data_IF_808228349447
#
_entry.id   IF_808228349447
#
_cell.length_a   1.000
_cell.length_b   1.000
_cell.length_c   1.000
_cell.angle_alpha   90.00
_cell.angle_beta   90.00
_cell.angle_gamma   90.00
#
_symmetry.space_group_name_H-M   'P 1'
#
loop_
_entity.id
_entity.type
_entity.pdbx_description
1 polymer ?
#
# COMPACT_ATOMS: atom_id res chain seq x y z
N UNK A 1 -9.21 -18.73 12.97
CA UNK A 1 -9.38 -18.62 11.56
C UNK A 1 -7.94 -17.41 11.41
N UNK A 2 -7.10 -17.98 10.69
CA UNK A 2 -6.26 -17.45 10.32
C UNK A 2 -7.14 -16.49 8.82
N UNK A 3 -6.68 -14.82 8.79
CA UNK A 3 -7.77 -13.43 7.72
C UNK A 3 -6.91 -14.39 6.53
N UNK A 4 -7.98 -14.63 5.44
CA UNK A 4 -7.83 -14.66 4.02
C UNK A 4 -6.76 -13.36 3.45
N UNK A 5 -5.62 -13.12 3.30
CA UNK A 5 -4.88 -12.98 2.80
C UNK A 5 -5.07 -12.28 1.32
N UNK A 6 -5.36 -12.96 0.30
CA UNK A 6 -6.23 -12.69 -1.15
C UNK A 6 -7.53 -11.71 -1.21
N UNK A 7 -7.88 -11.88 -0.11
CA UNK A 7 -8.95 -10.90 0.62
C UNK A 7 -8.79 -10.00 0.82
N UNK A 8 -7.80 -9.66 1.57
CA UNK A 8 -7.17 -8.23 2.15
C UNK A 8 -6.68 -7.66 1.16
N UNK A 9 -5.67 -8.78 -0.25
CA UNK A 9 -4.96 -7.69 -0.45
C UNK A 9 -5.91 -7.01 -2.11
N UNK A 10 -7.39 -8.53 -2.35
CA UNK A 10 -8.29 -7.71 -2.92
C UNK A 10 -8.28 -6.23 -2.96
N UNK A 11 -9.44 -6.22 -1.37
CA UNK A 11 -9.84 -5.30 -0.71
C UNK A 11 -8.76 -4.17 -0.92
N UNK A 12 -7.70 -4.03 -0.67
CA UNK A 12 -6.89 -3.00 -0.68
C UNK A 12 -6.35 -2.95 -2.26
N UNK A 13 -6.34 -3.15 -3.53
CA UNK A 13 -6.22 -2.89 -4.66
C UNK A 13 -7.46 -2.20 -4.84
N UNK A 14 -8.47 -2.52 -4.26
CA UNK A 14 -9.89 -1.97 -4.80
C UNK A 14 -10.02 -0.34 -4.29
N UNK A 15 -9.54 -0.21 -2.92
CA UNK A 15 -9.48 0.69 -2.40
C UNK A 15 -8.45 2.05 -3.12
N UNK A 16 -7.12 1.38 -3.57
CA UNK A 16 -6.56 2.12 -4.45
C UNK A 16 -7.17 2.61 -5.50
N UNK A 17 -7.61 2.03 -6.17
CA UNK A 17 -8.77 2.54 -7.09
C UNK A 17 -9.71 3.30 -6.86
N UNK A 18 -10.47 3.23 -6.14
CA UNK A 18 -11.71 3.95 -5.46
C UNK A 18 -10.92 5.40 -5.65
N UNK A 19 -10.20 5.29 -4.79
CA UNK A 19 -9.59 6.76 -4.41
C UNK A 19 -8.84 7.66 -5.47
N UNK A 20 -8.33 6.52 -6.13
CA UNK A 20 -7.78 7.34 -7.20
C UNK A 20 -9.00 7.81 -8.46
N UNK A 21 -9.88 7.18 -8.46
CA UNK A 21 -10.84 7.30 -9.61
C UNK A 21 -11.19 8.45 -8.83
N UNK A 22 -11.68 8.71 -7.50
CA UNK A 22 -12.24 9.87 -7.07
C UNK A 22 -11.68 11.55 -7.04
N UNK A 23 -10.37 11.16 -7.19
CA UNK A 23 -9.16 12.06 -6.88
C UNK A 23 -9.49 12.44 -8.34
N UNK A 24 -9.05 11.99 -9.29
CA UNK A 24 -9.20 12.23 -10.78
C UNK A 24 -10.21 12.93 -11.40
N UNK A 25 -11.63 12.45 -10.91
CA UNK A 25 -12.55 12.63 -11.06
C UNK A 25 -12.90 14.66 -10.82
N UNK A 26 -12.13 14.81 -9.39
CA UNK A 26 -12.40 16.10 -8.70
C UNK A 26 -11.09 16.94 -9.14
N UNK A 27 -9.97 16.32 -10.10
CA UNK A 27 -9.08 17.31 -10.48
C UNK A 27 -8.98 17.84 -12.16
N UNK A 28 -10.00 16.57 -12.69
CA UNK A 28 -9.99 16.16 -13.97
C UNK A 28 -8.41 15.58 -14.85
N UNK A 29 -7.09 15.30 -14.05
CA UNK A 29 -6.18 14.54 -14.74
C UNK A 29 -6.54 13.21 -14.53
N UNK A 30 -5.06 12.74 -14.61
CA UNK A 30 -4.83 11.10 -14.53
C UNK A 30 -3.74 10.69 -13.88
N UNK A 31 -3.69 9.72 -13.06
CA UNK A 31 -2.76 9.44 -12.65
C UNK A 31 -1.34 8.49 -13.17
N UNK A 32 -0.33 8.55 -13.28
CA UNK A 32 0.49 7.36 -13.88
C UNK A 32 0.90 6.31 -12.91
N UNK A 33 0.42 4.85 -13.76
CA UNK A 33 0.42 4.04 -12.37
C UNK A 33 1.62 3.08 -13.01
N UNK A 34 2.53 2.66 -11.88
CA UNK A 34 4.19 1.89 -11.90
C UNK A 34 3.53 1.23 -11.12
N UNK A 35 4.05 -0.07 -11.33
CA UNK A 35 4.53 -1.16 -10.52
C UNK A 35 5.99 -1.98 -10.28
N UNK A 36 6.07 -2.39 -8.94
CA UNK A 36 7.19 -2.55 -8.71
C UNK A 36 7.44 -4.14 -7.92
N UNK A 37 8.56 -4.91 -8.07
CA UNK A 37 8.37 -5.79 -7.04
C UNK A 37 9.62 -5.88 -6.23
N UNK A 38 10.52 -6.35 -5.52
CA UNK A 38 11.17 -6.77 -4.44
C UNK A 38 11.78 -7.87 -4.77
N UNK A 39 13.23 -8.12 -4.32
CA UNK A 39 14.04 -9.34 -4.86
C UNK A 39 13.82 -10.02 -3.23
N UNK A 40 13.46 -9.45 -2.44
CA UNK A 40 13.38 -10.10 -1.14
C UNK A 40 11.92 -10.83 -0.84
N UNK A 41 10.86 -10.46 -1.94
CA UNK A 41 9.58 -10.62 -1.97
C UNK A 41 8.46 -9.49 -2.03
N UNK A 42 7.23 -10.17 -2.62
CA UNK A 42 6.74 -8.88 -2.72
C UNK A 42 6.59 -8.06 -4.06
N UNK A 43 5.98 -7.03 -3.68
CA UNK A 43 6.05 -6.02 -4.64
C UNK A 43 4.77 -4.72 -4.42
N UNK A 44 4.19 -3.65 -5.29
CA UNK A 44 3.04 -2.91 -5.38
C UNK A 44 2.84 -2.20 -6.50
N UNK A 45 2.28 -1.04 -6.17
CA UNK A 45 1.78 -0.60 -7.50
C UNK A 45 1.49 0.71 -6.84
N UNK A 46 2.40 1.68 -7.98
CA UNK A 46 1.98 3.35 -7.13
C UNK A 46 1.27 4.20 -8.07
N UNK A 47 0.80 5.04 -7.85
CA UNK A 47 -0.22 6.06 -8.44
C UNK A 47 0.43 6.88 -8.34
N UNK A 48 0.84 8.54 -9.28
CA UNK A 48 1.43 9.10 -8.71
C UNK A 48 0.58 10.53 -9.98
N UNK A 49 0.00 11.66 -9.71
CA UNK A 49 -0.21 12.79 -10.20
C UNK A 49 0.31 14.08 -9.95
N UNK A 50 1.05 14.75 -10.67
CA UNK A 50 1.81 15.76 -10.54
C UNK A 50 1.42 16.94 -11.52
N UNK A 51 1.65 18.10 -10.43
CA UNK A 51 1.29 19.56 -11.81
C UNK A 51 0.27 19.16 -12.40
N UNK A 52 -0.96 19.20 -11.49
CA UNK A 52 -2.56 18.88 -12.16
C UNK A 52 -3.10 20.17 -12.00
N UNK A 53 -4.64 20.37 -11.88
CA UNK A 53 -5.24 21.76 -11.58
C UNK A 53 -5.52 21.71 -10.61
N UNK A 54 -5.97 20.61 -9.46
CA UNK A 54 -6.39 21.01 -7.66
C UNK A 54 -4.96 20.70 -7.16
N UNK A 55 -4.48 19.73 -7.44
CA UNK A 55 -3.25 18.85 -7.28
C UNK A 55 -1.73 19.12 -7.61
N UNK A 56 -1.07 19.64 -6.75
CA UNK A 56 0.48 20.24 -7.22
C UNK A 56 1.04 18.82 -7.32
N UNK A 57 0.68 17.76 -6.36
CA UNK A 57 1.11 16.31 -6.10
C UNK A 57 0.52 15.28 -5.43
N UNK A 58 -0.18 14.34 -6.24
CA UNK A 58 -0.83 12.99 -5.04
C UNK A 58 -0.20 12.09 -5.32
N UNK A 59 0.12 11.41 -4.06
CA UNK A 59 0.74 9.76 -4.27
C UNK A 59 -0.53 8.96 -3.75
N UNK A 60 -0.54 7.30 -4.45
CA UNK A 60 -1.63 7.00 -3.59
C UNK A 60 -0.59 5.75 -4.12
N UNK A 61 -0.26 4.82 -2.67
CA UNK A 61 0.46 3.65 -3.48
C UNK A 61 -0.14 2.25 -2.48
N UNK A 62 0.07 0.93 -3.22
CA UNK A 62 -0.73 -0.23 -2.50
C UNK A 62 0.80 -1.03 -2.83
N UNK A 63 1.20 -1.48 -1.32
CA UNK A 63 2.30 -2.07 -1.21
C UNK A 63 1.77 -3.36 -0.66
N UNK A 64 2.63 -4.89 -1.42
CA UNK A 64 2.17 -5.75 -0.62
C UNK A 64 3.55 -6.41 -0.34
N UNK A 65 4.72 -6.45 0.93
CA UNK A 65 5.78 -6.88 0.80
C UNK A 65 5.80 -8.20 2.18
N UNK A 66 6.71 -8.76 1.48
CA UNK A 66 6.65 -10.19 2.32
C UNK A 66 8.63 -10.42 2.90
N UNK A 67 8.19 -11.65 4.13
CA UNK A 67 9.78 -11.54 4.68
C UNK A 67 10.28 -13.37 5.07
N UNK A 68 11.16 -13.55 4.84
CA UNK A 68 10.82 -14.79 5.34
C UNK A 68 11.39 -14.65 6.95
N UNK A 69 11.73 -13.58 7.57
CA UNK A 69 12.11 -13.34 8.83
C UNK A 69 11.90 -11.99 8.82
N UNK A 70 11.47 -11.61 10.58
CA UNK A 70 10.59 -10.42 11.05
C UNK A 70 12.31 -9.73 11.38
N UNK A 71 12.53 -8.93 11.25
CA UNK A 71 13.97 -8.05 12.24
C UNK A 71 13.45 -7.70 13.60
N UNK A 72 14.82 -7.44 13.86
CA UNK A 72 14.58 -7.48 15.71
C UNK A 72 13.36 -5.97 16.30
N UNK A 73 13.92 -4.73 15.05
CA UNK A 73 13.15 -3.87 15.30
C UNK A 73 11.80 -3.94 15.32
N UNK A 74 11.00 -4.99 14.42
CA UNK A 74 9.66 -4.72 13.90
C UNK A 74 8.84 -5.93 15.25
N UNK A 75 10.04 -6.87 15.77
CA UNK A 75 9.22 -7.72 17.32
C UNK A 75 9.70 -7.02 18.26
N UNK A 76 9.88 -5.28 18.64
CA UNK A 76 10.42 -4.96 20.12
C UNK A 76 9.08 -5.19 20.96
N UNK A 77 7.91 -5.20 20.37
CA UNK A 77 6.75 -5.19 21.18
C UNK A 77 6.57 -6.70 21.24
N UNK A 78 6.53 -7.66 20.16
CA UNK A 78 6.15 -8.39 20.58
C UNK A 78 7.44 -9.77 19.95
N UNK A 79 7.89 -9.88 21.16
CA UNK A 79 9.46 -11.14 20.80
C UNK A 79 8.98 -11.99 20.55
N UNK A 80 8.09 -12.66 20.42
CA UNK A 80 7.49 -14.11 20.05
C UNK A 80 7.32 -14.27 18.27
N UNK A 81 7.20 -12.80 17.92
CA UNK A 81 7.16 -13.28 16.26
C UNK A 81 8.73 -12.98 15.74
N UNK A 82 9.79 -12.69 16.51
CA UNK A 82 11.03 -12.78 16.14
C UNK A 82 11.65 -14.04 15.20
N UNK A 83 12.09 -13.27 14.04
CA UNK A 83 12.22 -15.21 13.17
C UNK A 83 11.10 -15.13 12.20
N UNK A 84 9.81 -15.35 12.72
CA UNK A 84 8.91 -15.52 11.29
C UNK A 84 8.82 -14.83 10.33
N UNK A 85 8.36 -15.65 9.02
CA UNK A 85 7.90 -15.09 8.37
C UNK A 85 6.52 -14.04 7.97
N UNK A 86 6.33 -13.03 7.58
CA UNK A 86 5.38 -12.12 7.81
C UNK A 86 5.28 -11.64 6.02
N UNK A 87 4.03 -10.98 6.57
CA UNK A 87 3.31 -10.31 5.31
C UNK A 87 2.86 -8.88 5.52
N UNK A 88 3.50 -8.03 4.77
CA UNK A 88 2.63 -6.33 5.36
C UNK A 88 2.08 -6.22 4.20
N UNK A 89 0.82 -5.70 4.31
CA UNK A 89 -0.03 -5.09 2.93
C UNK A 89 -0.59 -3.65 3.54
N UNK A 90 -0.74 -2.56 2.29
CA UNK A 90 -1.21 -1.18 2.65
C UNK A 90 -1.58 -0.64 1.57
N UNK A 91 -2.03 0.24 2.01
CA UNK A 91 -2.41 1.50 1.19
C UNK A 91 -2.26 2.79 2.17
N UNK A 92 -0.97 3.50 1.02
CA UNK A 92 -1.17 4.69 1.70
C UNK A 92 -1.16 6.28 0.96
N UNK A 93 -1.54 7.24 1.20
CA UNK A 93 -2.30 8.30 0.35
C UNK A 93 -1.26 9.15 0.59
N UNK A 94 -0.43 10.42 -0.37
CA UNK A 94 -0.46 11.88 0.60
C UNK A 94 -0.70 12.47 -0.41
N UNK A 95 -1.58 13.67 -0.39
CA UNK A 95 -2.06 14.64 -1.13
C UNK A 95 -1.43 16.41 -1.02
N UNK A 96 -0.68 16.90 -1.85
CA UNK A 96 -0.33 18.14 -1.66
C UNK A 96 -1.23 18.86 -2.52
N UNK A 97 -2.25 19.45 -2.32
CA UNK A 97 -3.22 20.37 -3.09
C UNK A 97 -2.22 21.76 -3.50
N UNK A 98 -2.23 22.38 -4.66
CA UNK A 98 -1.96 23.43 -4.79
C UNK A 98 -2.31 24.76 -4.28
N UNK A 99 -3.82 24.68 -4.08
CA UNK A 99 -3.70 26.00 -3.01
C UNK A 99 -3.26 25.83 -1.68
N UNK A 100 -2.35 26.78 -1.04
CA UNK A 100 -1.67 27.05 0.06
C UNK A 100 -2.10 26.70 1.18
N UNK A 101 -3.75 27.43 1.30
CA UNK A 101 -4.71 27.20 2.08
C UNK A 101 -5.11 26.04 2.46
N UNK A 102 -5.11 24.89 1.73
CA UNK A 102 -5.42 23.52 1.48
C UNK A 102 -4.64 22.72 2.06
N UNK A 103 -4.85 22.09 3.17
CA UNK A 103 -4.25 21.17 4.08
C UNK A 103 -3.85 19.84 3.33
N UNK A 104 -2.72 19.81 3.62
CA UNK A 104 -1.99 17.81 2.98
C UNK A 104 -2.82 17.46 3.54
N UNK A 105 -3.10 16.33 3.12
CA UNK A 105 -3.48 15.20 3.35
C UNK A 105 -2.11 13.77 3.79
N UNK A 106 -2.72 12.93 4.37
CA UNK A 106 -2.13 11.51 4.50
C UNK A 106 -2.42 10.93 5.34
N UNK A 107 -2.67 9.52 4.51
CA UNK A 107 -3.43 8.80 4.84
C UNK A 107 -2.28 7.28 4.48
N UNK A 108 -2.47 6.28 5.69
CA UNK A 108 -2.00 5.18 6.11
C UNK A 108 -2.65 3.77 6.35
N UNK A 109 -3.75 3.11 5.86
CA UNK A 109 -3.78 1.62 5.90
C UNK A 109 -3.40 0.51 5.94
N UNK A 110 -3.26 -0.31 7.34
CA UNK A 110 -1.92 -1.37 6.95
C UNK A 110 -2.67 -2.38 7.11
N UNK A 111 -1.90 -3.64 6.78
CA UNK A 111 -2.47 -5.23 7.59
C UNK A 111 -0.71 -5.52 7.55
N UNK A 112 -0.91 -6.44 9.04
CA UNK A 112 -0.03 -7.06 9.05
C UNK A 112 -0.05 -8.17 9.30
N UNK A 113 0.38 -9.59 8.77
CA UNK A 113 0.45 -10.76 9.36
C UNK A 113 1.66 -11.45 9.82
N UNK A 114 2.00 -12.37 10.11
CA UNK A 114 3.18 -13.25 10.86
C UNK A 114 3.19 -14.48 11.14
N UNK A 115 3.81 -15.45 11.24
CA UNK A 115 3.84 -16.78 11.66
C UNK A 115 3.92 -17.53 10.15
N UNK A 116 2.88 -18.51 10.42
CA UNK A 116 2.21 -19.74 8.91
C UNK A 116 1.41 -18.74 7.88
N UNK A 117 1.93 -18.75 6.91
CA UNK A 117 0.96 -17.97 6.28
C UNK A 117 0.27 -18.95 5.52
N UNK A 118 -1.05 -19.08 5.28
CA UNK A 118 -2.43 -20.10 5.36
C UNK A 118 -2.32 -20.27 3.77
N UNK A 119 -2.40 -19.82 2.64
CA UNK A 119 -1.89 -20.51 1.64
C UNK A 119 -1.14 -19.37 1.02
N UNK A 120 -0.67 -20.34 -0.22
CA UNK A 120 0.43 -19.13 -1.46
C UNK A 120 -0.25 -18.05 -1.78
N UNK A 121 0.34 -16.46 -1.74
CA UNK A 121 -0.30 -15.79 -2.37
C UNK A 121 0.14 -16.03 -3.95
N UNK A 122 -0.41 -15.38 -5.03
CA UNK A 122 -0.18 -14.63 -5.67
C UNK A 122 0.04 -13.59 -6.07
N UNK A 123 1.79 -13.28 -6.10
CA UNK A 123 2.78 -12.09 -5.87
C UNK A 123 3.04 -11.54 -6.99
N UNK A 124 2.30 -12.13 -8.55
CA UNK A 124 2.72 -11.37 -9.86
C UNK A 124 1.61 -10.98 -10.14
N UNK A 125 0.71 -10.74 -9.93
CA UNK A 125 -0.55 -9.99 -10.26
C UNK A 125 -0.91 -9.06 -9.10
N UNK A 126 -0.41 -7.42 -9.74
CA UNK A 126 -0.39 -6.09 -8.39
C UNK A 126 -1.78 -5.52 -8.96
#
# INVERSE_FOLDING_TARGET
MPPDLNAVRTYLLSLQDTICAALEQEDGGKFHEDTWTRAEGGGGRSRVMSDSVVYEKAGVGFSHVTGVSLPPSATATRPELAGKPYHALGVSLVIHPRNPYVPTVHMNVRFFCAGSAPAPLDLGSA
#
